data_IF_324249840209
#
_entry.id   IF_324249840209
#
_cell.length_a   1.000
_cell.length_b   1.000
_cell.length_c   1.000
_cell.angle_alpha   90.00
_cell.angle_beta   90.00
_cell.angle_gamma   90.00
#
_symmetry.space_group_name_H-M   'P 1'
#
loop_
_entity.id
_entity.type
_entity.pdbx_description
1 polymer ?
#
# COMPACT_ATOMS: atom_id res chain seq x y z
N UNK A 1 -41.30 -13.36 -66.44
CA UNK A 1 -41.87 -14.26 -65.13
C UNK A 1 -40.12 -14.26 -64.89
N UNK A 2 -39.62 -13.78 -63.76
CA UNK A 2 -38.59 -14.13 -62.69
C UNK A 2 -38.78 -14.18 -61.83
N UNK A 3 -38.20 -15.16 -60.96
CA UNK A 3 -38.20 -15.61 -59.69
C UNK A 3 -37.66 -15.08 -59.02
N UNK A 4 -38.20 -14.06 -57.54
CA UNK A 4 -37.76 -13.73 -56.66
C UNK A 4 -36.92 -14.98 -55.43
N UNK A 5 -35.57 -15.03 -55.48
CA UNK A 5 -34.92 -15.69 -54.03
C UNK A 5 -34.63 -14.90 -52.97
N UNK A 6 -35.40 -15.65 -52.04
CA UNK A 6 -35.44 -15.20 -50.63
C UNK A 6 -34.01 -15.50 -50.32
N UNK A 7 -33.33 -14.55 -49.40
CA UNK A 7 -31.70 -14.94 -48.53
C UNK A 7 -32.50 -14.80 -47.40
N UNK A 8 -32.68 -15.72 -46.70
CA UNK A 8 -32.81 -15.87 -45.22
C UNK A 8 -31.36 -15.35 -44.65
N UNK A 9 -31.16 -14.41 -44.02
CA UNK A 9 -30.02 -14.06 -43.00
C UNK A 9 -30.46 -14.80 -41.79
N UNK A 10 -29.35 -15.41 -41.40
CA UNK A 10 -29.64 -16.28 -39.81
C UNK A 10 -28.30 -15.28 -39.36
N UNK A 11 -29.03 -14.32 -38.32
CA UNK A 11 -28.43 -13.60 -37.04
C UNK A 11 -27.81 -14.49 -36.14
N UNK A 12 -26.82 -14.84 -35.96
CA UNK A 12 -26.62 -15.49 -35.01
C UNK A 12 -26.18 -14.62 -33.41
N UNK A 13 -26.78 -14.69 -32.96
CA UNK A 13 -26.55 -13.97 -31.27
C UNK A 13 -24.98 -14.71 -30.70
N UNK A 14 -24.08 -14.25 -30.62
CA UNK A 14 -23.58 -14.96 -29.70
C UNK A 14 -23.34 -14.27 -28.50
N UNK A 15 -23.92 -14.84 -27.26
CA UNK A 15 -23.95 -14.28 -25.93
C UNK A 15 -22.71 -14.74 -25.44
N UNK A 16 -21.76 -13.92 -25.61
CA UNK A 16 -20.48 -13.92 -24.52
C UNK A 16 -20.92 -14.15 -23.47
N UNK A 17 -21.15 -15.25 -22.48
CA UNK A 17 -21.11 -15.22 -21.21
C UNK A 17 -19.73 -15.23 -20.94
N UNK A 18 -19.03 -14.26 -20.49
CA UNK A 18 -17.65 -14.20 -19.69
C UNK A 18 -17.92 -13.22 -18.59
N UNK A 19 -18.82 -12.72 -17.53
CA UNK A 19 -18.51 -12.31 -16.43
C UNK A 19 -18.67 -12.59 -15.12
N UNK A 20 -17.28 -13.19 -14.85
CA UNK A 20 -17.37 -13.30 -13.45
C UNK A 20 -17.52 -12.42 -12.39
N UNK A 21 -18.63 -12.09 -12.01
CA UNK A 21 -19.00 -10.90 -10.98
C UNK A 21 -17.91 -10.77 -10.14
N UNK A 22 -17.83 -9.44 -9.93
CA UNK A 22 -16.85 -8.86 -9.33
C UNK A 22 -17.40 -9.39 -7.47
N UNK A 23 -16.41 -10.52 -6.78
CA UNK A 23 -16.55 -11.02 -5.93
C UNK A 23 -17.53 -9.63 -4.67
N UNK A 24 -18.33 -9.76 -4.17
CA UNK A 24 -18.94 -8.23 -3.96
C UNK A 24 -18.39 -8.03 -2.88
N UNK A 25 -18.15 -7.12 -2.22
CA UNK A 25 -17.84 -6.17 -0.88
C UNK A 25 -19.03 -5.65 -0.30
N UNK A 26 -20.42 -6.28 -0.78
CA UNK A 26 -21.36 -6.02 -0.37
C UNK A 26 -21.51 -6.05 1.14
N UNK A 27 -21.32 -6.44 1.90
CA UNK A 27 -21.63 -6.86 3.71
C UNK A 27 -20.71 -6.17 4.32
N UNK A 28 -19.69 -5.02 4.20
CA UNK A 28 -18.93 -4.37 5.03
C UNK A 28 -19.56 -3.27 6.23
N UNK A 29 -20.44 -2.78 5.06
CA UNK A 29 -21.32 -1.71 5.68
C UNK A 29 -22.23 -2.28 6.65
N UNK A 30 -22.05 -2.95 8.19
CA UNK A 30 -22.67 -2.99 9.73
C UNK A 30 -22.20 -3.32 10.24
N UNK A 31 -20.82 -3.64 10.45
CA UNK A 31 -20.25 -4.20 11.58
C UNK A 31 -18.80 -3.84 11.63
N UNK A 32 -18.74 -2.49 11.87
CA UNK A 32 -17.65 -2.10 11.86
C UNK A 32 -17.13 -2.55 13.29
N UNK A 33 -16.05 -3.61 13.68
CA UNK A 33 -15.40 -3.90 14.57
C UNK A 33 -15.12 -2.67 15.19
N UNK A 34 -15.41 -2.56 16.37
CA UNK A 34 -15.49 -1.08 17.82
C UNK A 34 -14.11 -1.84 18.56
N UNK A 35 -13.52 -2.85 18.11
CA UNK A 35 -12.62 -3.41 19.00
C UNK A 35 -11.22 -2.44 18.61
N UNK A 36 -10.34 -1.98 19.65
CA UNK A 36 -9.13 -0.58 19.33
C UNK A 36 -8.51 -1.16 18.45
N UNK A 37 -7.92 -0.91 17.58
CA UNK A 37 -6.99 -1.79 16.23
C UNK A 37 -5.24 -0.66 16.75
N UNK A 38 -4.96 -0.53 18.26
CA UNK A 38 -4.38 -0.13 18.47
C UNK A 38 -2.85 -0.75 18.66
N UNK A 39 -2.31 -1.97 18.29
CA UNK A 39 -1.52 -2.36 18.03
C UNK A 39 -1.17 -3.02 16.48
N UNK A 40 0.05 -3.14 15.91
CA UNK A 40 0.75 -3.29 14.72
C UNK A 40 -0.43 -4.83 14.58
N UNK A 41 -0.69 -4.83 13.75
CA UNK A 41 -1.35 -6.11 12.35
C UNK A 41 -0.63 -6.46 11.23
N UNK A 42 -0.46 -7.93 11.55
CA UNK A 42 0.27 -8.46 10.41
C UNK A 42 -0.88 -9.61 9.45
N UNK A 43 -0.38 -9.80 8.42
CA UNK A 43 -1.03 -10.90 7.41
C UNK A 43 0.05 -11.81 7.01
N UNK A 44 -0.10 -12.95 7.44
CA UNK A 44 0.39 -14.45 7.04
C UNK A 44 0.51 -15.19 5.83
N UNK A 45 1.60 -14.68 5.05
CA UNK A 45 1.52 -15.37 3.58
C UNK A 45 0.94 -16.67 4.18
N UNK A 46 2.08 -17.24 4.68
CA UNK A 46 1.91 -18.98 5.05
C UNK A 46 0.64 -18.98 4.92
N UNK A 47 -0.85 -18.96 5.53
CA UNK A 47 -1.96 -18.92 5.20
C UNK A 47 -2.53 -19.05 3.81
N UNK A 48 -1.46 -18.63 3.25
CA UNK A 48 -2.42 -18.44 1.88
C UNK A 48 -1.34 -19.43 0.92
N UNK A 49 -0.48 -20.02 0.84
CA UNK A 49 0.72 -20.09 0.27
C UNK A 49 0.77 -21.87 1.24
N UNK A 50 1.37 -22.94 0.71
CA UNK A 50 1.79 -24.14 1.13
C UNK A 50 3.42 -23.78 1.17
N UNK A 51 3.71 -24.06 2.73
CA UNK A 51 4.90 -23.07 3.70
C UNK A 51 6.49 -23.13 2.54
N UNK A 52 6.01 -24.14 1.96
CA UNK A 52 7.63 -24.66 1.50
C UNK A 52 8.71 -23.56 0.31
N UNK A 53 7.65 -22.65 -0.59
CA UNK A 53 8.24 -22.46 -1.42
C UNK A 53 7.83 -20.53 -1.97
N UNK A 54 8.55 -19.75 -1.64
CA UNK A 54 9.02 -18.52 -2.44
C UNK A 54 8.43 -18.06 -3.74
N UNK A 55 8.76 -19.56 -4.48
CA UNK A 55 8.09 -19.20 -5.66
C UNK A 55 6.30 -19.27 -6.04
N UNK A 56 5.79 -19.85 -4.91
CA UNK A 56 4.20 -19.43 -4.69
C UNK A 56 4.18 -18.49 -4.14
N UNK A 57 4.79 -17.72 -2.90
CA UNK A 57 4.68 -16.09 -2.71
C UNK A 57 4.43 -15.20 -3.83
N UNK A 58 5.55 -15.12 -4.66
CA UNK A 58 5.48 -14.67 -5.43
C UNK A 58 4.40 -14.46 -6.64
N UNK A 59 4.02 -15.69 -7.40
CA UNK A 59 2.71 -16.03 -7.92
C UNK A 59 1.63 -16.06 -7.23
N UNK A 60 1.26 -16.03 -5.72
CA UNK A 60 0.43 -15.52 -5.30
C UNK A 60 0.17 -14.03 -4.84
N UNK A 61 1.00 -13.08 -4.89
CA UNK A 61 0.91 -11.76 -4.77
C UNK A 61 0.61 -11.35 -6.68
N UNK A 62 1.16 -11.87 -7.35
CA UNK A 62 0.98 -11.61 -8.68
C UNK A 62 -0.53 -12.02 -9.16
N UNK A 63 -0.84 -13.15 -8.60
CA UNK A 63 -2.25 -13.20 -9.12
C UNK A 63 -3.62 -12.49 -8.19
N UNK A 64 -3.26 -11.87 -7.04
CA UNK A 64 -4.02 -11.23 -6.30
C UNK A 64 -4.06 -9.43 -6.98
N UNK A 65 -2.93 -9.23 -7.54
CA UNK A 65 -2.72 -8.47 -7.90
C UNK A 65 -3.53 -8.31 -9.61
N UNK A 66 -3.40 -9.48 -10.14
CA UNK A 66 -4.47 -9.55 -11.49
C UNK A 66 -5.30 -9.71 -11.23
N UNK A 67 -6.22 -9.95 -9.92
CA UNK A 67 -7.52 -10.25 -9.65
C UNK A 67 -8.22 -8.86 -9.41
N UNK A 68 -7.21 -7.82 -8.98
CA UNK A 68 -7.97 -6.03 -8.96
C UNK A 68 -7.36 -5.34 -9.89
N UNK A 69 -6.59 -5.67 -11.17
CA UNK A 69 -6.18 -5.69 -12.63
C UNK A 69 -7.25 -5.21 -13.28
N UNK A 70 -8.56 -4.65 -14.05
CA UNK A 70 -8.74 -4.49 -15.15
C UNK A 70 -8.21 -4.92 -15.74
N UNK A 71 -9.20 -5.73 -17.12
CA UNK A 71 -8.24 -5.93 -18.06
C UNK A 71 -8.37 -5.18 -19.40
N UNK A 72 -8.46 -4.01 -18.93
CA UNK A 72 -8.10 -2.64 -19.60
C UNK A 72 -8.34 -1.72 -18.54
N UNK A 73 -6.99 -0.90 -18.93
CA UNK A 73 -6.61 0.34 -18.15
C UNK A 73 -6.74 1.79 -18.99
N UNK A 74 -7.03 2.92 -18.19
CA UNK A 74 -7.31 4.11 -18.48
C UNK A 74 -6.39 5.11 -18.22
N UNK A 75 -5.56 5.96 -19.10
CA UNK A 75 -4.97 7.13 -18.13
C UNK A 75 -4.79 7.86 -17.04
N UNK A 76 -6.09 7.89 -17.06
CA UNK A 76 -7.15 8.58 -15.79
C UNK A 76 -6.82 7.78 -14.62
N UNK A 77 -7.07 6.07 -14.89
CA UNK A 77 -7.38 5.46 -13.48
C UNK A 77 -6.44 5.57 -12.69
N UNK A 78 -5.19 6.25 -12.55
CA UNK A 78 -3.99 6.50 -11.71
C UNK A 78 -4.36 7.56 -10.83
N UNK A 79 -5.37 8.60 -11.16
CA UNK A 79 -5.99 9.09 -10.13
C UNK A 79 -6.34 8.87 -8.83
N UNK A 80 -6.11 8.88 -7.71
CA UNK A 80 -7.04 8.63 -6.58
C UNK A 80 -8.10 9.31 -6.21
N UNK A 81 -8.12 10.79 -6.44
CA UNK A 81 -9.36 11.84 -6.64
C UNK A 81 -9.54 12.77 -7.74
N UNK A 82 -10.88 12.49 -7.71
CA UNK A 82 -11.66 13.47 -9.03
C UNK A 82 -11.56 14.51 -8.81
N UNK A 83 -11.18 14.91 -7.15
CA UNK A 83 -11.46 16.69 -6.48
C UNK A 83 -10.45 16.45 -5.41
N UNK A 84 -9.60 17.16 -5.42
CA UNK A 84 -8.85 17.15 -4.09
C UNK A 84 -8.63 19.02 -3.55
N UNK A 85 -9.25 19.71 -2.89
CA UNK A 85 -8.80 20.96 -2.48
C UNK A 85 -9.27 21.67 -1.30
N UNK A 86 -8.33 22.41 -0.55
CA UNK A 86 -8.68 23.01 0.59
C UNK A 86 -9.80 22.24 1.93
N UNK A 87 -9.62 20.82 2.18
CA UNK A 87 -10.08 20.50 3.30
C UNK A 87 -11.52 19.28 2.74
N UNK A 88 -11.58 19.44 1.42
CA UNK A 88 -12.62 18.31 0.69
C UNK A 88 -11.89 17.41 -0.27
N UNK A 89 -11.91 16.27 -0.51
CA UNK A 89 -11.66 15.36 -1.29
C UNK A 89 -12.54 14.31 -2.05
N UNK A 90 -12.81 14.13 -3.10
CA UNK A 90 -13.71 13.61 -3.86
C UNK A 90 -12.81 12.02 -4.31
N UNK A 91 -12.89 10.80 -4.00
CA UNK A 91 -12.63 9.52 -4.42
C UNK A 91 -12.32 9.80 -6.32
N UNK A 92 -11.76 9.57 -7.07
CA UNK A 92 -11.91 8.87 -8.55
C UNK A 92 -12.86 8.02 -8.55
N UNK A 93 -13.51 7.54 -9.51
CA UNK A 93 -14.21 6.23 -10.02
C UNK A 93 -12.86 5.89 -10.90
N UNK A 94 -12.26 5.27 -10.70
CA UNK A 94 -10.78 4.14 -10.84
C UNK A 94 -11.09 2.90 -10.50
N UNK A 95 -10.38 1.70 -11.15
CA UNK A 95 -10.08 0.83 -10.56
C UNK A 95 -9.57 0.54 -9.28
N UNK A 96 -8.35 2.03 -8.95
CA UNK A 96 -7.67 1.91 -7.55
C UNK A 96 -8.83 2.29 -6.77
N UNK A 97 -9.98 2.70 -7.14
CA UNK A 97 -11.42 3.36 -5.67
C UNK A 97 -11.73 1.82 -5.50
N UNK A 98 -11.68 0.28 -5.85
CA UNK A 98 -11.77 -0.81 -4.91
C UNK A 98 -11.08 -1.03 -3.88
N UNK A 99 -9.80 0.19 -4.07
CA UNK A 99 -8.66 -0.33 -2.73
C UNK A 99 -8.79 0.94 -2.10
N UNK A 100 -8.98 0.67 -0.89
CA UNK A 100 -8.98 1.80 0.51
C UNK A 100 -7.61 2.42 0.85
N UNK A 101 -7.61 3.49 0.01
CA UNK A 101 -6.71 4.83 0.13
C UNK A 101 -6.86 5.60 1.96
N UNK A 102 -7.80 5.32 2.29
CA UNK A 102 -7.94 6.50 3.69
C UNK A 102 -6.98 6.88 3.96
N UNK A 103 -6.51 5.54 4.46
CA UNK A 103 -5.15 5.48 5.54
C UNK A 103 -4.20 6.01 5.11
N UNK A 104 -4.09 7.07 4.26
CA UNK A 104 -2.79 7.82 3.98
C UNK A 104 -3.33 9.39 4.51
N UNK A 105 -2.20 9.95 4.53
CA UNK A 105 -2.57 11.66 4.67
C UNK A 105 -2.00 12.43 3.30
N UNK A 106 -2.63 12.22 2.79
CA UNK A 106 -2.43 13.02 0.70
C UNK A 106 -2.59 14.54 1.13
N UNK A 107 -2.56 15.46 2.25
CA UNK A 107 -2.91 16.69 2.14
C UNK A 107 -1.67 17.55 2.27
N UNK A 108 -0.65 16.92 2.58
CA UNK A 108 0.94 17.41 2.67
C UNK A 108 1.93 16.81 1.76
N UNK A 109 2.88 17.08 1.14
CA UNK A 109 4.22 16.50 0.85
C UNK A 109 4.62 15.47 1.81
N UNK A 110 4.34 15.91 3.54
CA UNK A 110 5.32 14.73 3.69
C UNK A 110 4.59 14.00 4.43
N UNK A 111 4.03 13.00 3.45
CA UNK A 111 2.84 11.49 3.66
C UNK A 111 3.23 10.92 4.72
N UNK A 112 1.89 10.36 5.41
CA UNK A 112 2.10 9.92 6.72
C UNK A 112 0.98 8.78 6.18
N UNK A 113 1.00 7.33 6.87
CA UNK A 113 0.28 6.49 6.36
C UNK A 113 0.10 5.42 7.98
N UNK A 114 -1.27 5.40 8.11
CA UNK A 114 -1.83 3.98 9.28
C UNK A 114 -1.25 3.30 9.51
N UNK A 115 -0.72 2.36 10.62
CA UNK A 115 -0.30 1.36 10.80
C UNK A 115 -0.99 0.28 12.10
N UNK A 116 -1.40 1.44 12.79
CA UNK A 116 -2.50 1.47 13.71
C UNK A 116 -3.57 2.42 13.98
N UNK A 117 -4.59 2.61 14.66
CA UNK A 117 -5.64 3.70 14.67
C UNK A 117 -5.36 4.73 15.13
N UNK A 118 -3.98 4.42 16.11
CA UNK A 118 -2.97 6.14 16.82
C UNK A 118 -1.69 6.35 16.24
N UNK A 119 -1.36 5.30 14.73
CA UNK A 119 -0.12 5.73 14.94
C UNK A 119 0.45 5.42 13.53
N UNK A 120 1.16 6.65 12.62
CA UNK A 120 1.48 6.52 11.27
C UNK A 120 3.14 6.18 11.07
N UNK A 121 3.44 6.21 9.89
CA UNK A 121 4.78 6.04 9.59
C UNK A 121 5.03 7.24 8.69
N UNK A 122 6.05 7.76 8.76
CA UNK A 122 6.70 8.88 8.07
C UNK A 122 8.27 8.28 7.21
N UNK A 123 8.46 8.77 6.25
CA UNK A 123 10.31 8.17 5.89
C UNK A 123 10.67 9.60 6.91
N UNK A 124 11.94 8.98 7.43
CA UNK A 124 12.57 9.22 8.75
C UNK A 124 12.87 11.32 8.47
N UNK A 125 13.40 11.15 7.26
CA UNK A 125 13.77 12.52 6.85
C UNK A 125 12.66 13.73 6.71
N UNK A 126 11.72 13.06 6.56
CA UNK A 126 10.45 13.81 5.60
C UNK A 126 9.46 13.97 6.56
N UNK A 127 9.17 14.12 7.87
CA UNK A 127 8.25 14.19 9.02
C UNK A 127 7.34 15.45 8.90
N UNK A 128 5.99 15.75 9.67
CA UNK A 128 5.22 16.37 9.98
C UNK A 128 5.94 16.85 11.60
N UNK A 129 6.24 17.64 12.15
CA UNK A 129 6.78 17.68 13.46
C UNK A 129 5.25 18.01 14.55
N UNK A 130 5.63 17.69 15.72
CA UNK A 130 4.32 17.71 16.55
C UNK A 130 3.60 19.06 16.63
N UNK A 131 2.45 18.92 16.72
CA UNK A 131 1.26 19.94 16.49
C UNK A 131 1.09 20.24 15.22
N UNK A 132 1.50 19.47 13.96
CA UNK A 132 0.98 19.62 12.81
C UNK A 132 -0.47 18.61 12.60
N UNK A 133 -0.87 19.18 12.02
CA UNK A 133 -2.44 18.24 11.47
C UNK A 133 -2.25 17.12 10.18
N UNK A 134 -2.86 15.96 10.69
CA UNK A 134 -2.72 15.28 9.29
C UNK A 134 -4.25 14.93 9.25
N UNK A 135 -4.69 15.03 7.52
CA UNK A 135 -5.70 15.31 7.01
C UNK A 135 -6.29 13.78 6.29
N UNK A 136 -6.98 12.46 6.79
CA UNK A 136 -7.16 11.78 6.24
C UNK A 136 -8.65 11.66 5.65
N UNK A 137 -8.81 11.11 4.53
CA UNK A 137 -10.28 11.47 3.66
C UNK A 137 -10.77 9.79 3.50
N UNK A 138 -11.92 9.32 3.86
CA UNK A 138 -12.47 8.41 3.91
C UNK A 138 -13.65 7.85 2.55
N UNK A 139 -13.61 6.98 1.82
CA UNK A 139 -14.43 6.87 0.74
C UNK A 139 -15.63 7.33 0.63
N UNK A 140 -16.54 7.71 1.80
CA UNK A 140 -17.50 8.32 2.02
C UNK A 140 -17.34 9.94 2.04
N UNK A 141 -16.14 10.57 1.39
CA UNK A 141 -15.92 11.49 1.09
C UNK A 141 -15.63 12.57 2.56
N UNK A 142 -15.70 11.76 3.29
CA UNK A 142 -15.39 12.56 5.05
C UNK A 142 -14.43 12.48 5.67
N UNK A 143 -13.59 13.83 5.81
CA UNK A 143 -12.30 14.07 6.63
C UNK A 143 -12.68 13.65 7.62
N UNK A 144 -11.19 13.43 7.78
CA UNK A 144 -10.67 13.32 9.48
C UNK A 144 -9.48 13.75 9.64
N UNK A 145 -9.49 14.82 10.98
CA UNK A 145 -8.37 15.43 11.29
C UNK A 145 -8.09 14.48 12.35
N UNK A 146 -5.97 14.46 12.66
CA UNK A 146 -5.70 14.26 13.51
C UNK A 146 -4.62 14.99 13.71
N UNK A 147 -4.05 15.29 14.81
CA UNK A 147 -2.38 15.99 15.96
C UNK A 147 -1.59 15.16 15.77
N UNK A 148 -0.39 15.72 14.86
CA UNK A 148 0.48 14.79 15.54
C UNK A 148 1.32 15.43 17.04
N UNK A 149 0.93 14.45 18.39
CA UNK A 149 1.97 14.35 19.58
C UNK A 149 3.01 14.37 19.43
N UNK A 150 3.37 12.99 19.33
CA UNK A 150 4.94 12.66 19.35
C UNK A 150 5.42 12.04 17.86
N UNK A 151 6.91 11.87 17.76
CA UNK A 151 7.62 11.01 16.82
C UNK A 151 8.70 10.49 17.73
N UNK A 152 8.68 9.45 16.89
CA UNK A 152 10.01 8.21 16.95
C UNK A 152 10.66 7.68 17.03
N UNK A 153 12.07 8.63 15.80
CA UNK A 153 12.95 7.94 15.09
C UNK A 153 12.68 6.39 15.47
N UNK A 154 12.85 5.49 14.14
CA UNK A 154 12.99 3.78 14.31
C UNK A 154 13.94 3.70 14.83
N UNK A 155 15.11 3.94 14.33
CA UNK A 155 16.64 3.79 14.72
C UNK A 155 17.21 3.12 13.71
N UNK A 156 17.76 2.10 14.14
CA UNK A 156 19.13 1.12 13.31
C UNK A 156 18.16 -0.40 13.27
N UNK A 157 18.37 -0.61 12.68
CA UNK A 157 18.46 -2.78 12.62
C UNK A 157 19.54 -3.25 12.26
N UNK A 158 19.82 -4.39 12.75
CA UNK A 158 20.70 -5.29 12.00
C UNK A 158 19.73 -5.22 10.39
N UNK A 159 21.53 -5.45 10.08
CA UNK A 159 21.60 -5.93 8.24
C UNK A 159 21.91 -7.34 8.24
N UNK A 160 20.96 -7.95 6.71
CA UNK A 160 20.77 -8.88 6.45
C UNK A 160 22.01 -9.48 6.15
N UNK A 161 23.43 -9.03 5.99
CA UNK A 161 24.39 -8.67 5.36
C UNK A 161 25.74 -9.31 6.67
N UNK A 162 25.28 -9.20 8.03
CA UNK A 162 25.82 -9.43 9.28
C UNK A 162 27.22 -8.32 9.12
N UNK A 163 26.80 -7.26 8.41
CA UNK A 163 28.35 -5.68 8.26
C UNK A 163 27.50 -5.13 9.72
N UNK A 164 26.98 -5.42 10.31
CA UNK A 164 26.60 -4.46 11.66
C UNK A 164 24.93 -4.14 11.22
N UNK A 165 24.91 -2.97 12.03
CA UNK A 165 23.35 -2.02 11.96
C UNK A 165 23.71 -0.91 11.08
N UNK A 166 22.18 -0.94 10.06
CA UNK A 166 21.85 0.56 9.12
C UNK A 166 20.25 0.96 9.89
N UNK A 167 20.86 2.47 9.81
CA UNK A 167 20.18 3.44 10.03
C UNK A 167 18.59 3.09 8.85
N UNK A 168 17.48 3.06 9.97
CA UNK A 168 16.09 2.38 8.58
C UNK A 168 15.83 4.51 9.16
N UNK A 169 15.39 4.64 7.65
CA UNK A 169 14.56 6.33 7.71
C UNK A 169 13.51 6.05 7.92
N UNK A 170 12.94 5.58 8.75
CA UNK A 170 11.54 5.50 9.46
C UNK A 170 11.35 6.60 10.97
N UNK A 171 9.98 7.40 10.86
CA UNK A 171 9.67 7.55 11.72
C UNK A 171 8.18 6.98 12.34
N UNK A 172 7.91 6.94 13.51
CA UNK A 172 6.41 6.85 13.79
C UNK A 172 6.05 8.23 14.86
N UNK A 173 5.09 8.33 14.04
CA UNK A 173 4.29 9.19 14.74
C UNK A 173 3.01 8.77 15.49
N UNK A 174 2.57 9.68 16.82
CA UNK A 174 1.84 9.53 17.90
C UNK A 174 0.52 10.21 17.57
N UNK A 175 -1.24 9.90 17.07
CA UNK A 175 -1.69 11.00 17.04
C UNK A 175 -2.57 11.33 18.45
N UNK A 176 -3.10 12.48 18.57
CA UNK A 176 -3.96 12.52 20.07
C UNK A 176 -5.15 12.10 19.87
N UNK A 177 -5.45 11.46 18.89
CA UNK A 177 -6.52 10.86 19.19
C UNK A 177 -6.75 9.58 18.14
N UNK A 178 -7.34 8.06 18.24
CA UNK A 178 -7.19 7.37 17.28
C UNK A 178 -8.41 7.30 16.05
N UNK A 179 -8.14 7.20 14.90
CA UNK A 179 -8.83 7.48 13.50
C UNK A 179 -10.03 6.52 13.69
N UNK A 180 -10.91 7.06 13.02
CA UNK A 180 -12.44 6.02 13.26
C UNK A 180 -12.44 4.92 12.48
N UNK A 181 -13.37 3.95 12.65
CA UNK A 181 -13.04 2.43 11.66
C UNK A 181 -12.90 2.51 9.94
N UNK A 182 -13.85 3.78 9.58
CA UNK A 182 -14.50 4.53 8.49
C UNK A 182 -12.37 4.79 7.69
N UNK A 183 -11.44 4.67 8.15
CA UNK A 183 -10.39 5.17 8.43
C UNK A 183 -9.40 3.69 8.23
N UNK A 184 -8.66 3.34 6.73
CA UNK A 184 -7.85 2.15 6.74
C UNK A 184 -6.53 2.37 7.95
N UNK A 185 -6.12 0.93 8.47
CA UNK A 185 -5.36 0.78 8.96
C UNK A 185 -4.47 -0.27 8.12
N UNK A 186 -3.51 -0.03 7.64
CA UNK A 186 -2.66 -0.98 6.92
C UNK A 186 -2.13 -2.19 7.76
N UNK A 187 -2.30 -3.36 7.40
CA UNK A 187 -1.57 -4.29 8.17
C UNK A 187 0.36 -4.15 7.46
N UNK A 188 0.76 -4.94 8.34
CA UNK A 188 2.81 -5.21 7.70
C UNK A 188 2.66 -7.15 7.34
N UNK A 189 3.45 -7.29 6.38
CA UNK A 189 3.50 -8.96 6.24
C UNK A 189 3.69 -9.55 7.06
N UNK A 190 3.40 -10.14 8.00
CA UNK A 190 3.90 -11.22 8.65
C UNK A 190 4.86 -12.15 7.78
N UNK A 191 5.88 -12.74 7.99
CA UNK A 191 6.91 -13.39 7.51
C UNK A 191 7.97 -13.72 8.15
N UNK A 192 7.78 -14.95 8.76
CA UNK A 192 8.87 -15.60 8.91
C UNK A 192 9.47 -16.00 7.50
N UNK A 193 11.11 -15.93 8.16
CA UNK A 193 11.95 -15.58 7.53
C UNK A 193 12.18 -16.74 6.22
N UNK A 194 11.38 -17.97 5.99
CA UNK A 194 12.02 -18.63 4.80
C UNK A 194 10.44 -18.15 3.62
N UNK A 195 9.49 -17.65 3.92
CA UNK A 195 8.75 -16.81 2.67
C UNK A 195 9.32 -15.75 2.55
N UNK A 196 10.12 -14.41 2.95
CA UNK A 196 10.40 -13.66 2.55
C UNK A 196 11.89 -13.78 1.78
N UNK A 197 12.74 -15.10 2.30
CA UNK A 197 13.89 -15.61 1.52
C UNK A 197 13.14 -15.72 -0.05
N UNK A 198 12.05 -16.23 -0.09
CA UNK A 198 11.49 -17.00 -1.14
C UNK A 198 11.41 -15.51 -2.39
N UNK A 199 10.97 -14.32 -1.58
CA UNK A 199 10.77 -13.04 -2.33
C UNK A 199 11.83 -12.38 -2.52
N UNK A 200 12.95 -12.79 -1.98
CA UNK A 200 14.46 -12.30 -2.51
C UNK A 200 14.78 -12.40 -4.05
N UNK A 201 15.34 -11.28 -4.33
CA UNK A 201 15.72 -11.62 -5.56
C UNK A 201 14.79 -11.81 -7.03
N UNK A 202 13.27 -11.28 -6.44
CA UNK A 202 12.02 -11.77 -7.78
C UNK A 202 11.57 -10.23 -7.58
N UNK A 203 10.81 -10.15 -8.88
CA UNK A 203 9.90 -8.48 -8.88
C UNK A 203 8.55 -8.96 -8.51
N UNK A 204 8.27 -8.18 -7.60
CA UNK A 204 6.79 -8.74 -7.06
C UNK A 204 5.69 -7.29 -7.39
N UNK A 205 4.79 -7.59 -8.16
CA UNK A 205 3.93 -6.45 -8.06
C UNK A 205 4.03 -5.70 -6.60
N UNK A 206 3.49 -4.22 -6.82
CA UNK A 206 3.08 -3.34 -5.53
C UNK A 206 2.30 -2.58 -6.11
N UNK A 207 1.27 -1.54 -5.84
CA UNK A 207 0.87 -0.29 -5.81
C UNK A 207 1.38 0.82 -5.28
N UNK A 208 2.01 1.70 -5.51
CA UNK A 208 2.82 2.58 -5.07
C UNK A 208 2.11 4.53 -5.49
N UNK A 209 2.28 4.66 -4.41
CA UNK A 209 1.61 5.74 -4.12
C UNK A 209 2.26 7.15 -4.42
N UNK A 210 2.28 8.82 -4.81
CA UNK A 210 3.12 9.77 -5.09
C UNK A 210 2.92 11.03 -4.20
N UNK A 211 3.73 12.12 -4.56
CA UNK A 211 3.08 13.07 -4.26
C UNK A 211 1.99 13.75 -4.96
N UNK A 212 1.75 13.38 -6.10
CA UNK A 212 0.89 13.98 -7.02
C UNK A 212 -0.86 13.13 -6.77
N UNK A 213 -0.89 12.60 -5.44
CA UNK A 213 -2.06 11.62 -5.40
C UNK A 213 -2.35 10.75 -6.24
N UNK A 214 -1.52 10.09 -6.97
CA UNK A 214 -1.71 8.83 -7.85
C UNK A 214 -1.02 7.66 -7.48
N UNK A 215 -1.81 6.53 -7.47
CA UNK A 215 -1.45 5.85 -7.66
C UNK A 215 -1.35 5.01 -8.86
N UNK A 216 -0.01 4.03 -8.59
CA UNK A 216 0.68 3.33 -10.01
C UNK A 216 1.42 2.07 -9.70
N UNK A 217 0.91 1.33 -10.44
CA UNK A 217 1.83 -0.60 -10.02
C UNK A 217 3.13 -0.40 -10.84
N UNK A 218 3.80 -0.97 -9.74
CA UNK A 218 5.60 -0.55 -9.90
C UNK A 218 5.43 -2.46 -9.76
N UNK A 219 7.18 -2.45 -9.74
CA UNK A 219 7.46 -3.58 -9.19
C UNK A 219 8.74 -3.73 -8.08
N UNK A 220 8.71 -4.13 -6.80
CA UNK A 220 9.41 -4.43 -5.58
C UNK A 220 10.28 -5.41 -6.01
N UNK A 221 11.52 -5.11 -6.24
CA UNK A 221 12.34 -6.04 -6.14
C UNK A 221 12.94 -6.11 -4.55
N UNK A 222 12.68 -7.11 -4.06
CA UNK A 222 12.97 -7.38 -3.08
C UNK A 222 14.70 -7.71 -3.26
N UNK A 223 15.20 -7.06 -3.02
CA UNK A 223 16.89 -7.40 -3.03
C UNK A 223 17.12 -6.97 -1.42
N UNK A 224 17.57 -8.08 -0.90
CA UNK A 224 19.11 -8.08 -0.07
C UNK A 224 19.74 -7.08 -0.73
N UNK A 225 19.58 -5.81 -0.90
CA UNK A 225 20.57 -4.99 -0.93
C UNK A 225 21.52 -5.64 0.44
N UNK A 226 22.51 -6.47 0.33
CA UNK A 226 23.05 -6.98 1.01
C UNK A 226 23.49 -6.04 2.34
N UNK A 227 23.75 -5.18 2.10
CA UNK A 227 23.88 -3.78 2.76
C UNK A 227 22.99 -3.38 3.91
N UNK A 228 21.64 -3.43 3.62
CA UNK A 228 20.42 -2.15 4.91
C UNK A 228 19.21 -2.60 5.12
N UNK A 229 19.07 -3.80 4.60
CA UNK A 229 16.95 -4.51 4.51
C UNK A 229 16.38 -3.67 3.63
N UNK A 230 16.77 -2.79 2.64
CA UNK A 230 15.79 -1.69 1.63
C UNK A 230 15.08 -2.66 0.65
N UNK A 231 14.17 -2.53 0.22
CA UNK A 231 13.43 -2.41 -1.13
C UNK A 231 13.47 -1.96 -1.53
N UNK A 232 13.89 -2.21 -2.92
CA UNK A 232 14.06 -1.10 -4.83
C UNK A 232 12.63 -1.19 -4.92
N UNK A 233 12.54 -0.36 -6.03
CA UNK A 233 11.21 -0.34 -6.37
C UNK A 233 11.22 -0.18 -7.89
N UNK A 234 11.39 -1.41 -8.50
CA UNK A 234 11.68 -0.90 -10.01
C UNK A 234 10.46 -0.66 -10.46
N UNK A 235 10.47 0.14 -11.68
CA UNK A 235 9.72 1.00 -13.23
C UNK A 235 10.02 0.06 -14.14
N UNK A 236 9.06 -1.37 -13.64
CA UNK A 236 9.38 -2.25 -15.24
C UNK A 236 7.48 -2.41 -15.05
N UNK A 237 6.71 -2.07 -16.39
CA UNK A 237 6.02 -2.57 -16.94
C UNK A 237 5.98 -2.94 -18.72
N UNK A 238 5.35 -3.47 -18.44
CA UNK A 238 5.58 -4.87 -20.28
C UNK A 238 6.02 -5.68 -20.10
N UNK A 239 6.89 -6.34 -19.19
CA UNK A 239 7.71 -7.36 -18.89
C UNK A 239 6.57 -8.46 -17.87
N UNK A 240 6.35 -9.37 -18.24
CA UNK A 240 5.88 -10.82 -17.28
C UNK A 240 6.51 -10.46 -15.92
N UNK A 241 5.56 -10.35 -14.79
CA UNK A 241 4.51 -10.72 -14.41
C UNK A 241 3.28 -9.71 -15.10
N UNK A 242 3.41 -8.81 -15.46
CA UNK A 242 1.90 -7.83 -15.24
C UNK A 242 2.22 -7.03 -16.69
N UNK A 243 1.40 -7.36 -17.96
CA UNK A 243 1.50 -6.87 -19.06
C UNK A 243 0.53 -6.16 -19.04
N UNK A 244 0.92 -4.27 -18.56
CA UNK A 244 0.29 -3.50 -18.36
C UNK A 244 1.10 -2.16 -19.60
N UNK A 245 0.62 -1.10 -20.12
CA UNK A 245 0.98 0.07 -20.28
C UNK A 245 1.84 0.60 -19.89
N UNK A 246 3.03 1.00 -21.02
CA UNK A 246 4.27 1.35 -20.02
C UNK A 246 4.17 2.67 -19.28
N UNK A 247 3.35 3.49 -19.35
CA UNK A 247 2.75 4.90 -19.32
C UNK A 247 2.10 4.45 -17.88
N UNK A 248 2.11 3.63 -17.31
CA UNK A 248 1.50 3.32 -15.91
C UNK A 248 2.56 2.84 -15.54
N UNK A 249 4.17 3.42 -15.53
CA UNK A 249 5.05 3.45 -14.78
C UNK A 249 5.00 4.76 -13.89
N UNK A 250 5.14 4.53 -12.60
CA UNK A 250 5.88 5.64 -12.03
C UNK A 250 7.24 5.56 -11.44
N UNK A 251 7.79 6.47 -11.58
CA UNK A 251 9.02 6.83 -11.85
C UNK A 251 9.11 7.80 -10.50
N UNK A 252 9.60 7.96 -9.38
CA UNK A 252 9.90 8.66 -7.99
C UNK A 252 10.46 10.02 -8.39
N UNK A 253 9.62 10.73 -7.80
CA UNK A 253 10.26 12.63 -8.00
C UNK A 253 11.17 12.87 -6.97
N UNK A 254 11.63 13.93 -6.49
CA UNK A 254 11.72 14.69 -5.19
C UNK A 254 10.53 15.22 -4.33
N UNK A 255 9.95 14.90 -3.21
CA UNK A 255 9.19 14.81 -2.60
C UNK A 255 7.87 13.75 -2.43
N UNK A 256 8.42 12.19 -3.12
CA UNK A 256 7.48 11.54 -2.78
C UNK A 256 8.03 10.65 -1.75
N UNK A 257 8.99 11.07 -1.03
CA UNK A 257 9.51 10.95 0.39
C UNK A 257 8.26 10.30 1.30
N UNK A 258 7.53 9.40 1.91
CA UNK A 258 6.87 9.08 2.90
C UNK A 258 5.95 8.63 2.15
N UNK A 259 5.58 8.23 0.70
CA UNK A 259 4.39 8.05 0.10
C UNK A 259 4.90 5.83 0.59
N UNK A 260 3.26 5.60 0.63
CA UNK A 260 3.86 4.44 0.68
C UNK A 260 3.68 3.30 -1.03
N UNK A 261 3.96 2.20 -0.60
CA UNK A 261 4.24 1.13 -1.17
C UNK A 261 2.98 -0.36 -0.90
N UNK A 262 2.33 -0.91 -1.48
CA UNK A 262 1.42 -1.92 -0.98
C UNK A 262 1.70 -3.33 -1.65
N UNK A 263 1.16 -4.27 -0.87
CA UNK A 263 1.33 -5.61 -1.29
C UNK A 263 -0.28 -5.23 -1.52
N UNK A 264 -1.27 -6.16 -2.55
CA UNK A 264 -2.11 -6.52 -2.56
C UNK A 264 -2.58 -8.12 -1.63
N UNK A 265 -3.37 -8.35 -0.70
CA UNK A 265 -3.51 -9.72 -0.33
C UNK A 265 -5.07 -9.82 -0.06
N UNK A 266 -5.77 -10.56 -0.64
CA UNK A 266 -6.90 -10.74 -0.75
C UNK A 266 -8.01 -9.44 -0.90
N UNK A 267 -7.00 -8.85 -1.57
CA UNK A 267 -7.89 -7.50 -2.21
C UNK A 267 -7.98 -6.51 -1.23
N UNK A 268 -6.63 -6.62 -0.12
CA UNK A 268 -6.77 -5.32 0.68
C UNK A 268 -5.21 -4.97 0.55
N UNK A 269 -4.51 -3.85 0.77
CA UNK A 269 -3.52 -3.07 0.93
C UNK A 269 -2.82 -3.45 2.13
N UNK A 270 -1.79 -4.44 1.99
CA UNK A 270 -0.82 -5.03 2.85
C UNK A 270 0.67 -4.02 2.80
N UNK A 271 0.82 -2.79 3.99
CA UNK A 271 1.99 -2.18 3.11
C UNK A 271 3.38 -2.86 3.35
N UNK A 272 3.78 -2.10 2.39
CA UNK A 272 5.27 -2.88 1.39
C UNK A 272 6.08 -2.55 2.43
N UNK A 273 6.38 -0.77 1.69
CA UNK A 273 7.56 0.00 2.17
C UNK A 273 6.89 1.31 2.08
N UNK A 274 7.82 2.24 2.33
CA UNK A 274 7.68 4.10 2.35
C UNK A 274 8.96 4.10 1.47
N UNK A 275 8.82 5.28 0.58
CA UNK A 275 9.40 5.82 -0.20
C UNK A 275 10.98 6.70 0.80
N UNK A 276 12.13 6.58 0.57
CA UNK A 276 12.90 6.63 1.75
C UNK A 276 14.20 7.61 0.31
N UNK A 277 14.06 7.38 -0.80
CA UNK A 277 14.59 8.69 -1.45
C UNK A 277 14.41 8.02 -3.20
N UNK A 278 13.91 9.35 -3.74
CA UNK A 278 13.83 9.81 -5.07
C UNK A 278 14.43 9.33 -6.19
N UNK A 279 15.81 8.66 -5.93
CA UNK A 279 17.07 8.36 -6.86
C UNK A 279 16.97 7.46 -7.94
N UNK A 280 17.13 7.07 -9.22
CA UNK A 280 16.96 5.93 -9.56
C UNK A 280 15.96 5.30 -9.43
N UNK A 281 15.69 3.83 -9.37
CA UNK A 281 14.38 3.18 -9.33
C UNK A 281 13.68 3.60 -7.94
N UNK A 282 14.38 4.67 -7.38
CA UNK A 282 13.40 4.77 -5.65
C UNK A 282 13.59 3.32 -4.55
N UNK A 283 13.75 3.68 -3.51
CA UNK A 283 13.87 2.83 -2.13
C UNK A 283 13.39 3.27 -1.19
N UNK A 284 13.00 1.83 -0.33
CA UNK A 284 12.50 2.21 1.38
C UNK A 284 12.60 1.16 2.01
N UNK A 285 12.59 1.26 3.18
CA UNK A 285 12.77 0.04 4.26
C UNK A 285 11.68 -1.08 3.90
N UNK A 286 12.32 -1.99 4.50
CA UNK A 286 11.35 -3.56 3.77
C UNK A 286 10.78 -3.58 4.98
N UNK A 287 9.61 -3.30 5.33
CA UNK A 287 8.66 -3.65 6.26
C UNK A 287 8.26 -4.68 6.38
N UNK A 288 8.37 -5.77 5.70
CA UNK A 288 8.31 -7.24 6.00
C UNK A 288 9.34 -7.47 6.37
N UNK A 289 11.02 -7.11 7.14
CA UNK A 289 11.75 -7.56 7.63
C UNK A 289 11.61 -7.16 8.79
N UNK A 290 11.71 -8.24 9.47
CA UNK A 290 11.17 -8.98 10.94
C UNK A 290 12.25 -7.51 11.88
N UNK A 291 13.30 -7.37 12.13
CA UNK A 291 14.34 -6.44 12.71
C UNK A 291 13.48 -5.09 12.79
N UNK A 292 13.29 -4.85 11.19
CA UNK A 292 12.26 -2.95 11.24
C UNK A 292 11.25 -3.17 11.98
N UNK A 293 10.28 -4.26 12.03
CA UNK A 293 8.92 -4.50 12.38
C UNK A 293 9.44 -4.12 13.89
N UNK A 294 9.90 -5.05 14.72
CA UNK A 294 10.21 -5.16 16.11
C UNK A 294 10.81 -3.60 16.26
N UNK A 295 11.84 -2.79 15.49
CA UNK A 295 11.96 -1.36 15.75
C UNK A 295 10.93 -0.60 15.82
N UNK A 296 9.91 -0.54 14.49
CA UNK A 296 8.35 0.18 14.52
C UNK A 296 7.70 -0.45 15.93
N UNK A 297 7.66 -1.44 16.40
CA UNK A 297 6.78 -1.56 18.04
C UNK A 297 7.32 -0.88 18.77
N UNK A 298 9.05 -1.51 18.83
CA UNK A 298 9.50 -0.56 20.48
C UNK A 298 9.38 1.17 19.93
N UNK A 299 9.11 1.66 19.33
CA UNK A 299 9.22 3.01 18.42
C UNK A 299 7.29 3.28 19.29
N UNK A 300 6.22 2.15 19.06
CA UNK A 300 4.64 2.55 19.41
C UNK A 300 4.91 2.40 20.76
N UNK A 301 5.70 1.48 21.41
CA UNK A 301 5.31 1.24 22.94
C UNK A 301 5.91 2.42 23.78
N UNK A 302 7.31 2.52 23.42
CA UNK A 302 7.45 4.36 24.07
C UNK A 302 6.73 5.31 23.83
N UNK A 303 6.17 5.69 22.76
CA UNK A 303 5.16 6.83 22.48
C UNK A 303 4.15 6.59 22.79
N UNK A 304 3.56 5.07 23.34
CA UNK A 304 2.85 5.38 24.33
C UNK A 304 3.02 5.23 25.71
N UNK A 305 3.95 4.62 25.98
CA UNK A 305 4.39 4.76 27.92
C UNK A 305 4.52 6.32 27.70
N UNK A 306 4.97 6.90 27.16
CA UNK A 306 4.92 8.44 27.38
C UNK A 306 3.46 9.64 27.34
N UNK A 307 3.25 8.91 26.61
CA UNK A 307 1.86 9.25 26.22
C UNK A 307 0.99 9.39 27.89
N UNK A 308 0.75 8.51 28.37
CA UNK A 308 0.54 7.55 30.06
C UNK A 308 1.48 8.39 30.97
N UNK A 309 2.22 8.89 31.14
CA UNK A 309 3.38 9.79 31.73
C UNK A 309 2.96 10.96 31.78
N UNK A 310 2.57 11.96 31.12
CA UNK A 310 2.58 13.21 30.26
C UNK A 310 0.92 13.69 31.15
N UNK A 311 1.71 14.39 32.25
CA UNK A 311 0.55 15.25 33.33
C UNK A 311 -0.39 15.88 32.46
N UNK A 312 -2.17 15.37 32.85
CA UNK A 312 -3.08 15.92 32.00
C UNK A 312 -3.50 17.47 32.12
#
# INVERSE_FOLDING_TARGET
MRAQTVVAGFVLLLTLACAGAPRALADAEANADTAPRDGLRFVALADHIDADNGRAAAAYLIGEMRGVVPGSVLPDDQELFSYYKDGAADYSVSFFNELDFSGVAFDKPQTATLITDRHVLFAGHFTRQPGATLSFFAKDSSRVDRTVKALRRVGKAPRADDRGEADIDLTVGLLDEPVPAKIAVYPLLDVAFPTLAGLYGRQVPVIVTNRRRRASISTLNVQTSIDRGYTYQTYKLGSEPLSLPEDWSYRPRKGDSGNPSFYVVDGELVLASTFSNAAGAGNGPNLAYEPVQQRIQAAIDALNAEAEEAPR
#
